data_IF_012503312534
#
_entry.id   IF_012503312534
#
_cell.length_a   1.000
_cell.length_b   1.000
_cell.length_c   1.000
_cell.angle_alpha   90.00
_cell.angle_beta   90.00
_cell.angle_gamma   90.00
#
_symmetry.space_group_name_H-M   'P 1'
#
loop_
_entity.id
_entity.type
_entity.pdbx_description
1 polymer ?
#
# COMPACT_ATOMS: atom_id res chain seq x y z
N UNK A 1 7.82 -9.35 -9.52
CA UNK A 1 7.20 -8.86 -8.25
C UNK A 1 6.58 -10.58 -7.58
N UNK A 2 7.18 -10.84 -6.15
CA UNK A 2 6.73 -12.40 -5.81
C UNK A 2 5.41 -11.84 -5.27
N UNK A 3 4.88 -13.47 -5.04
CA UNK A 3 2.59 -13.48 -4.75
C UNK A 3 2.69 -12.20 -3.45
N UNK A 4 4.00 -12.72 -2.44
CA UNK A 4 4.20 -12.01 -0.72
C UNK A 4 3.81 -10.86 -1.18
N UNK A 5 4.79 -10.46 -1.64
CA UNK A 5 5.21 -8.66 -2.23
C UNK A 5 4.07 -7.71 -2.92
N UNK A 6 2.95 -8.87 -3.77
CA UNK A 6 1.62 -8.65 -4.50
C UNK A 6 1.13 -8.47 -3.08
N UNK A 7 0.70 -9.33 -2.87
CA UNK A 7 -0.16 -9.31 -1.81
C UNK A 7 -0.05 -7.74 -0.06
N UNK A 8 1.45 -7.78 -0.05
CA UNK A 8 1.54 -6.90 0.95
C UNK A 8 1.18 -5.40 0.18
N UNK A 9 2.03 -5.33 -0.92
CA UNK A 9 1.44 -4.20 -1.34
C UNK A 9 0.24 -3.95 -1.50
N UNK A 10 -0.41 -4.53 -2.25
CA UNK A 10 -2.38 -4.61 -2.60
C UNK A 10 -3.00 -4.28 -1.20
N UNK A 11 -2.47 -5.09 0.04
CA UNK A 11 -3.09 -4.90 1.48
C UNK A 11 -2.32 -3.41 2.20
N UNK A 12 -1.18 -3.13 1.56
CA UNK A 12 -1.02 -1.70 2.09
C UNK A 12 -1.98 -0.63 1.56
N UNK A 13 -2.04 -0.93 0.09
CA UNK A 13 -2.62 0.55 -0.79
C UNK A 13 -4.23 0.66 0.12
N UNK A 14 -4.94 -0.96 0.16
CA UNK A 14 -6.22 -1.05 0.44
C UNK A 14 -6.18 -0.45 1.95
N UNK A 15 -5.46 -0.35 3.07
CA UNK A 15 -5.46 0.02 4.14
C UNK A 15 -5.42 1.87 4.24
N UNK A 16 -4.13 2.23 3.03
CA UNK A 16 -4.01 4.23 2.80
C UNK A 16 -5.66 4.55 1.79
N UNK A 17 -6.22 3.70 1.03
CA UNK A 17 -7.47 4.01 0.98
C UNK A 17 -8.53 4.09 1.93
N UNK A 18 -8.38 3.46 3.15
CA UNK A 18 -9.09 3.98 3.92
C UNK A 18 -9.05 4.55 4.84
N UNK A 19 -7.67 5.04 4.97
CA UNK A 19 -7.49 6.43 5.70
C UNK A 19 -6.02 6.69 6.76
N UNK A 20 -5.67 4.80 6.66
CA UNK A 20 -4.47 4.74 7.33
C UNK A 20 -3.15 5.28 6.74
N UNK A 21 -2.50 6.13 7.27
CA UNK A 21 -1.77 7.33 6.56
C UNK A 21 -0.06 6.92 6.96
N UNK A 22 0.44 6.77 8.48
CA UNK A 22 1.86 6.61 8.77
C UNK A 22 2.18 5.27 8.63
N UNK A 23 3.54 5.24 8.52
CA UNK A 23 4.19 4.40 8.48
C UNK A 23 3.80 2.81 9.50
N UNK A 24 3.84 3.34 10.99
CA UNK A 24 3.98 3.10 12.10
C UNK A 24 2.34 2.67 12.36
N UNK A 25 1.59 2.94 12.09
CA UNK A 25 -0.02 3.02 11.49
C UNK A 25 -0.41 1.56 10.86
N UNK A 26 0.66 1.47 9.32
CA UNK A 26 -0.14 0.74 8.12
C UNK A 26 0.53 -0.19 8.74
N UNK A 27 1.50 -0.08 9.69
CA UNK A 27 2.55 -1.23 9.77
C UNK A 27 1.41 -2.46 10.66
N UNK A 28 1.21 -2.15 11.73
CA UNK A 28 0.05 -2.15 12.97
C UNK A 28 -1.12 -3.31 12.22
N UNK A 29 -1.82 -2.02 10.90
CA UNK A 29 -2.92 -2.44 10.30
C UNK A 29 -2.79 -3.70 9.63
N UNK A 30 -1.56 -3.71 8.46
CA UNK A 30 -1.46 -4.96 7.69
C UNK A 30 -1.21 -6.16 8.80
N UNK A 31 -0.96 -6.12 9.67
CA UNK A 31 -0.38 -6.89 10.83
C UNK A 31 -1.94 -7.87 10.94
N UNK A 32 -2.89 -6.45 11.61
CA UNK A 32 -3.75 -6.85 12.32
C UNK A 32 -5.24 -7.08 11.56
N UNK A 33 -5.05 -6.47 10.37
CA UNK A 33 -6.36 -6.71 9.38
C UNK A 33 -5.76 -8.35 8.14
N UNK A 34 -4.83 -7.64 7.66
CA UNK A 34 -4.41 -8.77 6.52
C UNK A 34 -3.30 -10.12 7.43
N UNK A 35 -3.04 -10.17 8.17
CA UNK A 35 -1.81 -11.14 9.04
C UNK A 35 -1.07 -11.27 8.28
N UNK A 36 -0.46 -10.21 7.78
CA UNK A 36 1.07 -9.59 6.93
C UNK A 36 1.97 -9.13 8.18
N UNK A 37 3.11 -10.32 8.69
CA UNK A 37 4.08 -9.23 9.33
C UNK A 37 5.23 -8.64 8.87
N UNK A 38 5.64 -7.65 8.73
CA UNK A 38 6.45 -6.35 7.97
C UNK A 38 7.24 -5.89 8.93
N UNK A 39 8.66 -5.22 8.99
CA UNK A 39 9.00 -4.19 9.60
C UNK A 39 8.54 -2.93 8.96
N UNK A 40 8.93 -1.62 9.54
CA UNK A 40 8.86 -0.31 8.90
C UNK A 40 8.98 -0.08 7.79
N UNK A 41 10.86 -0.60 8.03
CA UNK A 41 11.26 -0.06 6.47
C UNK A 41 10.57 -0.96 5.48
N UNK A 42 10.63 -2.40 5.45
CA UNK A 42 9.91 -3.12 4.73
C UNK A 42 8.73 -2.34 3.71
N UNK A 43 7.78 -1.86 5.15
CA UNK A 43 6.66 -0.65 4.36
C UNK A 43 6.79 0.21 4.21
N UNK A 44 8.20 1.28 4.63
CA UNK A 44 8.85 2.33 4.09
C UNK A 44 9.21 2.11 2.54
N UNK A 45 9.53 0.89 1.90
CA UNK A 45 10.09 0.49 0.85
C UNK A 45 8.76 0.36 -0.11
N UNK A 46 7.78 -0.48 0.36
CA UNK A 46 6.29 -0.56 -0.43
C UNK A 46 6.09 0.91 -0.81
N UNK A 47 5.98 1.65 0.12
CA UNK A 47 5.18 2.78 0.00
C UNK A 47 5.88 3.71 -1.02
N UNK A 48 7.46 3.78 -0.84
CA UNK A 48 8.00 4.44 -2.49
C UNK A 48 7.49 3.69 -3.50
N UNK A 49 7.77 2.32 -3.34
CA UNK A 49 7.11 1.30 -5.04
C UNK A 49 5.80 2.22 -5.12
N UNK A 50 4.64 2.39 -4.15
CA UNK A 50 3.70 2.87 -4.57
C UNK A 50 3.54 3.85 -5.01
N UNK A 51 4.36 5.08 -4.36
CA UNK A 51 4.53 6.46 -4.99
C UNK A 51 5.05 6.57 -6.28
N UNK A 52 6.01 5.44 -6.71
CA UNK A 52 6.56 5.14 -7.76
C UNK A 52 5.80 4.91 -9.29
N UNK A 53 4.54 4.16 -8.80
CA UNK A 53 3.56 3.38 -9.63
C UNK A 53 2.34 4.27 -9.76
N UNK A 54 2.49 5.67 -8.88
CA UNK A 54 1.37 6.92 -9.27
C UNK A 54 0.13 6.06 -8.60
N UNK A 55 0.26 5.76 -7.59
CA UNK A 55 -1.01 4.84 -6.71
C UNK A 55 -1.15 5.63 -5.55
N UNK A 56 -0.17 5.87 -4.56
CA UNK A 56 -0.36 7.14 -3.78
C UNK A 56 1.00 8.29 -3.73
N UNK A 57 0.15 9.49 -2.82
CA UNK A 57 0.94 10.56 -2.97
C UNK A 57 1.67 10.05 -1.11
N UNK A 58 2.75 10.71 -0.81
CA UNK A 58 3.73 10.43 0.20
C UNK A 58 4.32 11.68 0.73
N UNK A 59 4.04 12.26 1.83
CA UNK A 59 4.42 13.53 2.53
C UNK A 59 5.54 14.01 3.03
N UNK A 60 6.48 12.33 3.61
CA UNK A 60 7.48 11.82 4.38
C UNK A 60 7.23 11.71 5.80
N UNK A 61 5.79 11.85 5.87
CA UNK A 61 5.11 11.16 7.33
C UNK A 61 3.95 10.69 7.04
N UNK A 62 3.01 10.74 6.07
CA UNK A 62 1.66 10.86 5.73
C UNK A 62 1.33 10.22 4.11
N UNK A 63 0.58 9.22 4.11
CA UNK A 63 0.30 8.35 2.56
C UNK A 63 -1.13 8.77 2.32
N UNK A 64 -1.49 9.29 1.20
CA UNK A 64 -2.95 9.85 0.77
C UNK A 64 -2.67 8.63 -0.44
N UNK A 65 -4.23 8.11 -0.82
CA UNK A 65 -4.18 7.66 -2.02
C UNK A 65 -4.43 8.29 -3.34
N UNK A 66 -4.22 8.11 -4.25
CA UNK A 66 -4.92 8.89 -5.86
C UNK A 66 -5.99 8.30 -6.12
N UNK A 67 -6.66 9.18 -6.81
CA UNK A 67 -7.80 8.19 -8.10
C UNK A 67 -7.17 7.20 -8.35
N UNK A 68 -5.76 6.91 -9.15
CA UNK A 68 -5.96 5.70 -9.61
C UNK A 68 -5.30 4.81 -8.40
N UNK A 69 -4.96 5.15 -7.36
CA UNK A 69 -4.62 4.13 -6.60
C UNK A 69 -6.14 3.18 -5.86
N UNK A 70 -7.71 4.68 -6.06
CA UNK A 70 -8.98 4.55 -5.53
C UNK A 70 -9.18 3.23 -6.66
N UNK A 71 -9.32 3.75 -7.56
CA UNK A 71 -9.50 2.94 -8.93
C UNK A 71 -9.34 1.10 -8.84
N UNK A 72 -7.48 1.11 -8.63
CA UNK A 72 -6.91 -0.50 -8.17
C UNK A 72 -7.90 -0.82 -7.02
N UNK A 73 -7.97 0.00 -5.97
CA UNK A 73 -8.40 -0.88 -4.82
C UNK A 73 -10.19 -1.08 -5.58
N UNK A 74 -10.70 -0.44 -6.51
CA UNK A 74 -12.10 -0.67 -6.07
C UNK A 74 -12.22 -1.60 -7.59
N UNK A 75 -10.83 -1.76 -7.74
CA UNK A 75 -11.12 -3.29 -9.15
C UNK A 75 -11.27 -2.43 -10.32
N UNK A 76 -11.61 -1.05 -10.51
CA UNK A 76 -11.78 -0.50 -11.57
C UNK A 76 -10.30 -1.02 -12.61
N UNK A 77 -9.56 -0.90 -12.23
CA UNK A 77 -8.04 -1.04 -12.91
C UNK A 77 -7.26 -2.29 -12.21
N UNK A 78 -6.60 -2.92 -13.08
CA UNK A 78 -5.82 -3.90 -12.63
C UNK A 78 -4.49 -3.11 -11.36
N UNK A 79 -4.05 -4.00 -10.79
CA UNK A 79 -3.14 -3.58 -10.23
C UNK A 79 -1.65 -4.02 -10.48
N UNK A 80 -0.56 -2.71 -10.35
CA UNK A 80 0.56 -2.91 -11.43
C UNK A 80 1.36 -4.43 -11.02
N UNK A 81 1.42 -5.56 -12.46
CA UNK A 81 2.06 -6.79 -11.79
C UNK A 81 0.88 -7.64 -11.37
N UNK A 82 -0.27 -7.67 -11.57
CA UNK A 82 -1.00 -7.91 -11.85
C UNK A 82 -1.65 -8.87 -13.21
N UNK A 83 -1.42 -10.36 -13.74
CA UNK A 83 -1.39 -10.55 -14.83
C UNK A 83 -3.02 -11.03 -15.72
#
# INVERSE_FOLDING_TARGET
>A
MTAQELKRRSSLLMSISFGVSTVLALRKDIEMTHFIVASADLVRADIDWLVEMGLIQWSGEVARCTERGHDVVAKRAKFPGEA
#
